data_IF_464589173181
#
_entry.id   IF_464589173181
#
_cell.length_a   1.000
_cell.length_b   1.000
_cell.length_c   1.000
_cell.angle_alpha   90.00
_cell.angle_beta   90.00
_cell.angle_gamma   90.00
#
_symmetry.space_group_name_H-M   'P 1'
#
loop_
_entity.id
_entity.type
_entity.pdbx_description
1 polymer ?
#
# COMPACT_ATOMS: atom_id res chain seq x y z
N UNK A 1 14.83 2.91 3.86
CA UNK A 1 15.36 4.36 3.42
C UNK A 1 16.70 4.05 2.35
N UNK A 2 16.44 4.69 1.60
CA UNK A 2 18.11 5.21 0.62
C UNK A 2 19.26 5.06 1.21
N UNK A 3 19.97 4.29 1.37
CA UNK A 3 21.57 4.62 2.34
C UNK A 3 22.43 5.14 1.37
N UNK A 4 22.47 5.46 -0.10
CA UNK A 4 23.28 6.79 -0.97
C UNK A 4 22.87 6.04 -2.54
N UNK A 5 23.62 7.12 -3.09
CA UNK A 5 23.40 7.15 -4.48
C UNK A 5 24.70 7.35 -5.32
N UNK A 6 25.23 6.47 -6.29
CA UNK A 6 26.18 6.90 -7.12
C UNK A 6 26.22 6.37 -8.54
N UNK A 7 27.27 6.94 -9.02
CA UNK A 7 27.49 6.60 -10.71
C UNK A 7 28.74 5.23 -11.23
N UNK A 8 27.87 4.42 -11.83
CA UNK A 8 29.18 3.64 -12.49
C UNK A 8 29.33 4.12 -13.90
N UNK A 9 30.43 4.47 -14.35
CA UNK A 9 30.71 4.74 -15.43
C UNK A 9 31.82 4.06 -16.09
N UNK A 10 31.65 3.17 -17.82
CA UNK A 10 32.00 2.61 -18.34
C UNK A 10 33.70 2.75 -18.49
N UNK A 11 34.35 1.92 -18.43
CA UNK A 11 35.83 1.95 -18.80
C UNK A 11 36.06 0.54 -20.12
N UNK A 12 36.43 0.95 -21.05
CA UNK A 12 36.86 -0.20 -21.61
C UNK A 12 38.16 -1.15 -21.48
N UNK A 13 39.05 -0.63 -20.57
CA UNK A 13 39.90 -1.84 -20.12
C UNK A 13 39.83 -2.21 -18.43
N UNK A 14 39.05 -1.38 -17.32
CA UNK A 14 38.82 -1.77 -16.13
C UNK A 14 37.68 -2.59 -16.17
N UNK A 15 36.60 -2.42 -17.26
CA UNK A 15 35.35 -2.80 -17.01
C UNK A 15 34.49 -1.06 -16.42
N UNK A 16 33.24 -1.31 -15.83
CA UNK A 16 32.83 -0.23 -15.06
C UNK A 16 33.30 0.27 -13.73
N UNK A 17 33.44 1.17 -13.32
CA UNK A 17 34.03 1.90 -11.84
C UNK A 17 33.28 2.79 -11.48
N UNK A 18 33.42 2.85 -9.98
CA UNK A 18 32.34 3.87 -9.75
C UNK A 18 33.04 5.06 -9.75
N UNK A 19 32.17 6.09 -10.27
CA UNK A 19 32.42 7.85 -10.37
C UNK A 19 32.88 8.23 -9.64
N UNK A 20 31.23 8.46 -9.28
CA UNK A 20 31.09 9.66 -8.02
C UNK A 20 29.87 8.27 -7.02
N UNK A 21 29.75 8.91 -5.59
CA UNK A 21 29.07 8.65 -4.79
C UNK A 21 28.46 9.41 -3.60
N UNK A 22 27.47 9.35 -3.20
CA UNK A 22 26.94 10.02 -1.99
C UNK A 22 25.74 9.14 -0.85
N UNK A 23 26.40 8.92 0.25
CA UNK A 23 27.40 9.78 0.89
C UNK A 23 28.90 9.63 0.30
N UNK A 24 30.12 10.16 0.36
CA UNK A 24 30.84 10.00 0.29
C UNK A 24 31.77 8.86 1.37
N UNK A 25 31.27 8.50 2.31
CA UNK A 25 31.38 7.37 2.69
C UNK A 25 30.89 6.06 2.61
N UNK A 26 30.21 6.25 1.28
CA UNK A 26 29.02 4.91 1.19
C UNK A 26 29.99 3.33 0.06
N UNK A 27 29.96 3.02 1.17
CA UNK A 27 30.51 1.40 0.88
C UNK A 27 29.98 0.66 -0.36
N UNK A 28 30.22 0.44 -0.99
CA UNK A 28 30.05 -0.37 -2.23
C UNK A 28 30.91 -1.70 -2.29
N UNK A 29 30.20 -2.69 -2.65
CA UNK A 29 30.91 -3.88 -2.95
C UNK A 29 30.87 -4.05 -4.30
N UNK A 30 32.48 -4.42 -5.09
CA UNK A 30 33.36 -4.79 -6.07
C UNK A 30 31.74 -5.82 -6.75
N UNK A 31 31.92 -6.74 -6.37
CA UNK A 31 30.58 -8.29 -6.87
C UNK A 31 29.12 -7.29 -7.10
N UNK A 32 28.48 -6.04 -6.05
CA UNK A 32 27.57 -5.22 -6.64
C UNK A 32 27.87 -4.30 -8.20
N UNK A 33 28.86 -4.06 -8.26
CA UNK A 33 29.22 -3.16 -9.32
C UNK A 33 29.31 -4.12 -10.50
N UNK A 34 29.61 -5.24 -10.50
CA UNK A 34 29.55 -6.33 -11.53
C UNK A 34 28.65 -6.32 -12.19
N UNK A 35 27.83 -7.20 -10.36
CA UNK A 35 26.19 -7.66 -11.09
C UNK A 35 25.30 -6.61 -11.87
N UNK A 36 25.51 -5.54 -11.48
CA UNK A 36 24.74 -4.44 -12.09
C UNK A 36 24.97 -4.43 -13.40
N UNK A 37 26.03 -4.05 -13.24
CA UNK A 37 26.74 -4.10 -14.92
C UNK A 37 26.23 -5.33 -16.25
N UNK A 38 26.53 -6.22 -15.31
CA UNK A 38 25.78 -7.75 -16.17
C UNK A 38 24.32 -7.36 -16.53
N UNK A 39 23.47 -7.25 -15.21
CA UNK A 39 22.32 -7.01 -15.40
C UNK A 39 21.64 -6.04 -16.60
N UNK A 40 22.49 -4.81 -16.87
CA UNK A 40 21.71 -3.79 -17.81
C UNK A 40 22.15 -4.59 -19.31
N UNK A 41 23.25 -5.46 -19.52
CA UNK A 41 23.82 -5.80 -20.57
C UNK A 41 23.29 -4.87 -21.73
N UNK A 42 23.91 -3.21 -21.49
CA UNK A 42 24.37 -2.24 -22.33
C UNK A 42 22.64 -1.80 -23.20
N UNK A 43 21.50 -2.52 -22.28
CA UNK A 43 20.17 -1.98 -22.92
C UNK A 43 19.56 -1.19 -21.65
N UNK A 44 18.75 0.31 -22.28
CA UNK A 44 18.28 1.16 -21.22
C UNK A 44 16.95 0.52 -20.60
N UNK A 45 17.85 0.18 -19.20
CA UNK A 45 16.22 -0.02 -18.12
C UNK A 45 16.17 -0.02 -16.92
N UNK A 46 15.59 -0.05 -16.24
CA UNK A 46 15.65 -0.27 -15.00
C UNK A 46 15.62 -1.63 -14.02
N UNK A 47 16.50 -1.75 -13.17
CA UNK A 47 16.99 -3.28 -12.46
C UNK A 47 16.63 -2.91 -11.25
N UNK A 48 16.24 -3.56 -10.63
CA UNK A 48 15.93 -4.04 -9.04
C UNK A 48 17.03 -5.30 -8.50
N UNK A 49 18.01 -5.16 -8.10
CA UNK A 49 18.57 -5.99 -7.19
C UNK A 49 18.67 -6.04 -5.99
N UNK A 50 18.27 -7.09 -5.62
CA UNK A 50 17.73 -7.42 -4.11
C UNK A 50 18.63 -9.01 -3.72
N UNK A 51 19.89 -8.76 -2.61
CA UNK A 51 20.37 -9.76 -2.24
C UNK A 51 20.86 -9.24 -0.84
N UNK A 52 21.21 -10.74 -0.01
CA UNK A 52 21.00 -10.97 1.17
C UNK A 52 21.46 -10.03 1.72
N UNK A 53 22.80 -9.23 1.38
CA UNK A 53 23.64 -8.19 1.81
C UNK A 53 23.24 -7.07 0.85
N UNK A 54 22.65 -6.83 -0.07
CA UNK A 54 22.44 -5.75 -1.01
C UNK A 54 21.11 -5.61 -1.35
N UNK A 55 20.32 -4.26 -1.74
CA UNK A 55 19.12 -3.83 -2.12
C UNK A 55 19.64 -2.61 -2.89
N UNK A 56 19.05 -2.32 -4.20
CA UNK A 56 19.18 -1.28 -4.91
C UNK A 56 18.43 -1.20 -5.74
N UNK A 57 18.09 -0.13 -6.66
CA UNK A 57 17.51 0.03 -8.14
C UNK A 57 18.82 0.89 -8.86
N UNK A 58 18.38 0.44 -9.82
CA UNK A 58 20.11 0.95 -10.72
C UNK A 58 18.97 1.62 -12.60
N UNK A 59 19.53 2.42 -13.51
CA UNK A 59 19.91 3.11 -14.30
C UNK A 59 20.24 2.74 -15.31
N UNK A 60 20.02 2.22 -16.58
CA UNK A 60 21.12 2.70 -17.19
C UNK A 60 21.09 3.53 -18.54
N UNK A 61 21.71 4.63 -18.73
CA UNK A 61 21.98 5.74 -19.70
C UNK A 61 22.93 5.43 -20.95
N UNK A 62 22.24 4.98 -21.90
CA UNK A 62 22.91 4.58 -23.34
C UNK A 62 23.73 5.37 -24.01
N UNK A 63 23.28 6.82 -23.99
CA UNK A 63 24.01 7.86 -24.31
C UNK A 63 25.23 8.64 -23.69
N UNK A 64 25.60 8.76 -22.37
CA UNK A 64 26.02 9.01 -21.42
C UNK A 64 27.48 7.98 -21.38
N UNK A 65 26.46 6.73 -21.55
CA UNK A 65 26.99 5.22 -21.11
C UNK A 65 27.48 5.20 -19.65
N UNK A 66 26.84 5.02 -18.53
CA UNK A 66 26.65 5.67 -17.06
C UNK A 66 25.47 4.64 -16.69
N UNK A 67 25.59 3.99 -15.20
CA UNK A 67 24.52 3.51 -14.54
C UNK A 67 24.34 4.02 -13.10
N UNK A 68 22.76 4.97 -13.26
CA UNK A 68 22.77 5.55 -11.92
C UNK A 68 22.53 4.04 -10.86
N UNK A 69 22.59 4.62 -10.00
CA UNK A 69 22.63 3.04 -8.61
C UNK A 69 21.76 4.19 -7.68
N UNK A 70 20.64 3.92 -7.03
CA UNK A 70 20.17 4.21 -5.46
C UNK A 70 20.36 2.50 -4.92
N UNK A 71 21.06 3.23 -3.39
CA UNK A 71 21.25 1.63 -2.59
C UNK A 71 20.49 2.28 -1.63
N UNK A 72 19.09 0.82 -1.39
CA UNK A 72 18.59 1.31 -0.42
C UNK A 72 18.27 -0.08 0.95
N UNK A 73 17.35 0.44 1.55
CA UNK A 73 17.74 -0.58 2.99
C UNK A 73 16.86 -1.92 2.34
N UNK A 74 17.22 -2.90 2.85
CA UNK A 74 17.05 -4.65 2.69
C UNK A 74 15.50 -4.27 2.52
N UNK A 75 14.42 -3.31 3.48
CA UNK A 75 13.02 -3.53 3.39
C UNK A 75 12.17 -3.06 2.69
N UNK A 76 13.06 -2.14 1.55
CA UNK A 76 12.48 -1.22 0.95
C UNK A 76 12.21 -1.73 -0.66
N UNK A 77 11.31 -1.43 -1.54
CA UNK A 77 10.43 -1.75 -2.22
C UNK A 77 11.24 -1.03 -3.72
N UNK A 78 12.42 -1.16 -4.48
CA UNK A 78 12.93 -0.31 -5.58
C UNK A 78 12.16 0.16 -6.43
N UNK A 79 10.83 -0.37 -6.62
CA UNK A 79 9.59 0.41 -7.58
C UNK A 79 9.64 1.63 -7.33
N UNK A 80 9.86 2.09 -5.75
CA UNK A 80 8.84 3.32 -5.40
C UNK A 80 10.01 4.66 -5.34
N UNK A 81 11.25 4.02 -5.73
CA UNK A 81 12.56 5.06 -6.12
C UNK A 81 12.75 5.05 -7.96
N UNK A 82 11.72 4.12 -8.63
CA UNK A 82 12.15 4.98 -10.21
C UNK A 82 12.07 6.14 -10.78
N UNK A 83 11.07 6.93 -10.19
CA UNK A 83 10.84 8.35 -10.51
C UNK A 83 12.35 9.34 -10.05
N UNK A 84 12.61 8.71 -8.77
CA UNK A 84 13.93 9.69 -8.36
C UNK A 84 15.10 9.44 -9.71
N UNK A 85 15.30 7.83 -10.25
CA UNK A 85 16.08 8.03 -11.22
C UNK A 85 15.99 8.33 -12.17
N UNK A 86 14.74 8.38 -12.68
CA UNK A 86 14.02 9.21 -13.94
C UNK A 86 14.63 10.70 -13.66
N UNK A 87 14.17 11.39 -12.89
CA UNK A 87 14.91 12.56 -12.67
C UNK A 87 16.22 13.20 -12.72
N UNK A 88 16.70 11.91 -11.67
CA UNK A 88 18.08 12.10 -11.81
C UNK A 88 19.01 12.16 -13.56
N UNK A 89 18.62 10.87 -14.30
CA UNK A 89 18.52 10.64 -15.48
C UNK A 89 18.14 11.99 -16.37
N UNK A 90 17.17 12.73 -16.18
CA UNK A 90 16.99 14.34 -17.07
C UNK A 90 18.14 15.31 -16.79
N UNK A 91 18.86 14.90 -15.47
CA UNK A 91 19.54 16.25 -15.18
C UNK A 91 20.58 15.48 -15.76
N UNK A 92 21.48 14.87 -15.73
CA UNK A 92 22.06 14.26 -16.43
C UNK A 92 22.77 14.98 -18.12
N UNK A 93 21.54 15.20 -18.54
CA UNK A 93 21.21 15.64 -19.75
C UNK A 93 21.26 17.49 -19.62
N UNK A 94 21.62 17.84 -18.62
CA UNK A 94 21.85 19.65 -18.82
C UNK A 94 22.88 20.00 -18.10
N UNK A 95 23.90 19.36 -17.57
CA UNK A 95 25.06 19.31 -16.51
C UNK A 95 26.24 18.72 -17.35
N UNK A 96 26.93 19.20 -17.50
CA UNK A 96 28.52 18.63 -18.19
C UNK A 96 29.37 18.63 -17.06
N UNK A 97 29.11 19.56 -16.28
CA UNK A 97 30.42 20.25 -15.18
C UNK A 97 30.18 18.68 -14.24
N UNK A 98 31.43 18.21 -13.67
CA UNK A 98 31.28 17.12 -12.89
C UNK A 98 31.06 17.70 -11.36
N UNK A 99 31.33 19.23 -10.99
CA UNK A 99 30.94 19.38 -9.32
C UNK A 99 29.82 19.87 -9.45
N UNK A 100 28.62 20.61 -10.73
CA UNK A 100 27.25 20.55 -10.52
C UNK A 100 26.62 19.17 -10.76
N UNK A 101 27.29 17.92 -11.29
CA UNK A 101 26.82 16.68 -11.23
C UNK A 101 27.08 15.95 -9.72
N UNK A 102 27.54 16.96 -9.36
CA UNK A 102 28.20 16.05 -7.69
C UNK A 102 27.13 16.41 -7.12
N UNK A 103 26.36 17.75 -7.01
CA UNK A 103 25.36 18.95 -5.70
C UNK A 103 24.02 18.49 -6.76
N UNK A 104 23.99 17.53 -7.93
CA UNK A 104 22.52 17.00 -8.73
C UNK A 104 22.82 16.00 -7.68
N UNK A 105 23.60 15.39 -7.70
CA UNK A 105 23.73 13.20 -6.84
C UNK A 105 23.16 13.84 -5.76
N UNK A 106 23.65 14.69 -5.14
CA UNK A 106 23.42 14.75 -3.38
C UNK A 106 21.98 15.21 -3.07
N UNK A 107 21.29 16.15 -3.86
CA UNK A 107 20.07 16.99 -4.03
C UNK A 107 19.00 15.87 -3.97
N UNK A 108 19.32 15.06 -5.30
CA UNK A 108 18.27 13.89 -5.85
C UNK A 108 18.23 12.76 -4.72
N UNK A 109 19.60 12.46 -3.72
CA UNK A 109 19.28 11.64 -2.45
C UNK A 109 18.48 12.55 -1.37
N UNK A 110 19.24 13.41 -1.56
CA UNK A 110 18.14 14.31 -0.27
C UNK A 110 17.18 14.41 -0.61
N UNK A 111 16.34 14.37 -2.20
CA UNK A 111 14.80 14.32 -2.05
C UNK A 111 14.38 12.97 -1.93
N UNK A 112 14.72 12.14 -2.42
CA UNK A 112 14.28 10.67 -2.04
C UNK A 112 14.21 10.43 -0.57
N UNK A 113 14.85 10.75 -0.05
CA UNK A 113 14.93 10.68 2.07
C UNK A 113 13.47 11.68 2.23
N UNK A 114 13.06 12.59 1.28
CA UNK A 114 12.05 13.37 1.73
C UNK A 114 10.78 12.68 1.49
N UNK A 115 10.34 12.56 -0.18
CA UNK A 115 9.93 11.54 -0.66
C UNK A 115 9.41 10.27 0.24
N UNK A 116 10.80 9.52 0.41
CA UNK A 116 10.37 8.89 1.92
C UNK A 116 9.58 9.06 2.98
N UNK A 117 9.67 10.19 3.39
CA UNK A 117 9.43 9.91 4.59
C UNK A 117 7.78 10.61 4.54
N UNK A 118 7.48 11.83 3.96
CA UNK A 118 6.30 12.24 3.23
C UNK A 118 5.02 10.58 3.01
N UNK A 119 5.47 9.80 2.59
CA UNK A 119 4.80 8.52 2.31
C UNK A 119 4.57 7.76 3.45
N UNK A 120 5.55 7.97 4.22
CA UNK A 120 5.32 7.10 5.51
C UNK A 120 4.25 8.06 6.46
N UNK A 121 4.49 9.25 6.60
CA UNK A 121 3.97 10.17 7.57
C UNK A 121 1.97 9.87 6.71
N UNK A 122 1.78 9.71 5.21
CA UNK A 122 0.83 9.38 4.99
C UNK A 122 0.00 8.44 5.19
N UNK A 123 0.82 6.68 5.37
CA UNK A 123 0.81 5.60 5.58
C UNK A 123 0.30 5.13 7.08
N UNK A 124 0.59 6.02 7.98
CA UNK A 124 0.95 6.00 9.58
C UNK A 124 -0.68 6.52 9.57
N UNK A 125 -0.60 8.09 8.90
CA UNK A 125 -1.86 8.49 9.11
C UNK A 125 -3.36 7.88 8.20
N UNK A 126 -3.27 7.13 7.25
CA UNK A 126 -4.12 6.02 6.76
C UNK A 126 -4.14 4.67 7.19
N UNK A 127 -3.39 4.48 8.54
CA UNK A 127 -3.58 3.57 8.88
C UNK A 127 -4.33 3.91 10.43
N UNK A 128 -3.90 5.00 10.79
CA UNK A 128 -4.89 5.41 11.86
C UNK A 128 -5.95 5.74 11.89
N UNK A 129 -6.23 6.40 10.26
CA UNK A 129 -7.91 6.63 10.10
C UNK A 129 -8.38 5.17 9.79
N UNK A 130 -7.95 4.07 9.61
CA UNK A 130 -8.72 2.82 9.27
C UNK A 130 -8.98 2.27 11.01
N UNK A 131 -7.54 2.41 11.61
CA UNK A 131 -7.70 1.96 13.20
C UNK A 131 -8.92 2.53 13.60
N UNK A 132 -8.95 4.08 13.89
CA UNK A 132 -10.33 4.85 14.29
C UNK A 132 -11.64 4.69 13.64
N UNK A 133 -11.79 4.02 12.21
CA UNK A 133 -13.34 3.56 11.64
C UNK A 133 -13.43 1.99 12.28
N UNK A 134 -12.51 1.55 12.62
CA UNK A 134 -13.01 -0.22 12.57
C UNK A 134 -13.31 0.09 14.34
N UNK A 135 -13.03 1.05 15.21
CA UNK A 135 -13.39 1.32 16.48
C UNK A 135 -14.39 1.87 15.98
N UNK A 136 -14.74 2.64 15.60
CA UNK A 136 -16.33 3.23 15.90
C UNK A 136 -17.04 2.44 14.85
N UNK A 137 -17.33 1.60 14.20
CA UNK A 137 -17.89 0.75 14.13
C UNK A 137 -18.14 -0.58 14.70
N UNK A 138 -16.78 -1.17 15.57
CA UNK A 138 -17.18 -2.14 16.62
C UNK A 138 -18.27 -1.02 17.89
N UNK A 139 -18.10 0.08 18.07
CA UNK A 139 -18.98 0.77 18.84
C UNK A 139 -20.45 1.11 18.75
N UNK A 140 -20.57 0.91 17.12
CA UNK A 140 -21.51 0.95 16.96
C UNK A 140 -22.25 -0.47 16.42
N UNK A 141 -21.62 -1.38 16.43
CA UNK A 141 -21.88 -3.38 16.84
C UNK A 141 -22.55 -3.09 18.28
N UNK A 142 -21.71 -3.03 19.47
CA UNK A 142 -22.07 -3.08 20.69
C UNK A 142 -22.66 -2.22 20.92
N UNK A 143 -23.31 -0.89 19.88
CA UNK A 143 -24.60 -0.13 20.74
C UNK A 143 -25.93 -1.10 20.09
N UNK A 144 -25.49 -1.46 19.19
CA UNK A 144 -26.50 -1.82 18.52
C UNK A 144 -27.30 -3.39 19.39
N UNK A 145 -26.33 -4.23 19.58
CA UNK A 145 -26.32 -5.18 20.25
C UNK A 145 -26.84 -5.18 21.68
N UNK A 146 -26.39 -4.17 22.31
CA UNK A 146 -26.97 -3.65 23.48
C UNK A 146 -28.90 -3.09 23.65
N UNK A 147 -28.79 -2.19 22.48
CA UNK A 147 -30.02 -1.71 21.91
C UNK A 147 -31.38 -3.35 21.47
N UNK A 148 -30.03 -4.29 20.76
CA UNK A 148 -31.46 -5.29 20.59
C UNK A 148 -31.90 -6.54 21.63
N UNK A 149 -30.91 -6.46 22.93
CA UNK A 149 -30.86 -6.43 23.70
C UNK A 149 -31.85 -6.09 25.07
N UNK A 150 -32.14 -5.32 24.75
CA UNK A 150 -33.01 -4.45 25.46
C UNK A 150 -34.34 -4.54 25.10
N UNK A 151 -35.19 -3.93 26.59
CA UNK A 151 -36.94 -5.03 26.40
C UNK A 151 -37.52 -3.75 25.73
N UNK A 152 -37.24 -2.75 25.29
CA UNK A 152 -37.47 -1.20 24.61
C UNK A 152 -38.42 -1.27 23.54
N UNK A 153 -37.52 -2.14 22.45
CA UNK A 153 -37.67 -2.34 21.30
C UNK A 153 -38.87 -3.53 20.58
N UNK A 154 -39.64 -2.78 19.90
CA UNK A 154 -40.81 -3.91 19.54
C UNK A 154 -39.78 -5.14 18.58
N UNK A 155 -40.90 -6.36 18.45
CA UNK A 155 -39.99 -7.41 17.39
C UNK A 155 -39.86 -6.68 16.36
N UNK A 156 -40.51 -6.11 15.65
CA UNK A 156 -40.68 -5.02 14.29
C UNK A 156 -39.15 -4.67 13.92
N UNK A 157 -38.95 -3.86 15.05
CA UNK A 157 -37.85 -2.90 15.41
C UNK A 157 -36.64 -3.72 15.47
N UNK A 158 -36.60 -5.05 16.10
CA UNK A 158 -35.71 -5.73 16.90
C UNK A 158 -35.33 -6.51 15.72
N UNK A 159 -35.86 -6.50 14.51
CA UNK A 159 -35.65 -7.11 13.18
C UNK A 159 -35.02 -6.60 12.43
N UNK A 160 -35.42 -5.26 12.15
CA UNK A 160 -34.84 -4.36 11.53
C UNK A 160 -33.36 -3.96 11.82
N UNK A 161 -33.12 -3.73 13.27
CA UNK A 161 -31.77 -3.36 14.16
C UNK A 161 -30.95 -4.63 13.58
N UNK A 162 -31.09 -6.09 13.79
CA UNK A 162 -30.96 -7.10 13.58
C UNK A 162 -30.24 -7.19 11.94
N UNK A 163 -31.39 -7.16 11.15
CA UNK A 163 -30.58 -6.94 9.82
C UNK A 163 -29.96 -5.72 9.16
N UNK A 164 -30.23 -4.50 9.53
CA UNK A 164 -29.06 -3.52 9.54
C UNK A 164 -27.89 -3.40 10.85
N UNK A 165 -27.63 -4.62 11.18
CA UNK A 165 -26.12 -5.24 12.06
C UNK A 165 -25.78 -5.96 11.27
N UNK A 166 -26.56 -6.97 10.50
CA UNK A 166 -26.17 -7.99 9.62
C UNK A 166 -26.71 -7.91 8.14
N UNK A 167 -26.25 -7.73 7.06
CA UNK A 167 -26.25 -7.51 5.89
C UNK A 167 -27.45 -8.50 5.66
N UNK A 168 -27.21 -9.94 6.15
CA UNK A 168 -28.54 -11.02 5.35
C UNK A 168 -28.15 -11.85 6.96
N UNK A 169 -29.65 -12.17 7.21
CA UNK A 169 -30.27 -13.08 8.25
C UNK A 169 -30.97 -14.45 7.51
N UNK A 170 -30.96 -15.60 8.18
CA UNK A 170 -31.79 -16.56 7.55
C UNK A 170 -33.12 -16.72 8.91
N UNK A 171 -34.03 -17.54 8.50
CA UNK A 171 -34.96 -17.07 9.65
C UNK A 171 -34.71 -17.57 10.61
N UNK A 172 -33.83 -19.35 11.16
CA UNK A 172 -33.40 -19.56 12.06
C UNK A 172 -32.25 -18.18 12.75
N UNK A 173 -31.33 -17.72 12.66
CA UNK A 173 -30.75 -16.98 13.08
C UNK A 173 -31.49 -15.55 13.78
N UNK A 174 -32.32 -15.23 13.08
CA UNK A 174 -33.43 -13.89 13.86
C UNK A 174 -34.08 -15.07 14.84
N UNK A 175 -34.93 -16.03 14.33
CA UNK A 175 -35.31 -16.49 15.23
C UNK A 175 -34.75 -16.92 16.88
N UNK A 176 -33.19 -17.43 16.79
CA UNK A 176 -32.27 -17.54 18.03
C UNK A 176 -31.93 -16.07 18.62
N UNK A 177 -32.26 -14.98 18.20
CA UNK A 177 -32.07 -13.61 18.72
C UNK A 177 -33.34 -13.05 19.20
N UNK A 178 -34.46 -13.89 18.81
CA UNK A 178 -35.32 -13.32 19.28
C UNK A 178 -36.59 -14.16 19.85
N UNK A 179 -36.71 -13.75 21.63
CA UNK A 179 -37.52 -14.62 22.24
C UNK A 179 -38.95 -14.40 21.78
N UNK A 180 -39.60 -15.05 20.70
CA UNK A 180 -40.96 -14.49 20.11
C UNK A 180 -41.57 -16.33 19.63
N UNK A 181 -42.93 -16.16 19.61
CA UNK A 181 -42.77 -17.35 19.05
C UNK A 181 -42.88 -17.75 17.25
N UNK A 182 -42.88 -18.92 16.66
CA UNK A 182 -42.51 -18.70 15.13
C UNK A 182 -43.39 -18.15 14.30
N UNK A 183 -45.07 -18.66 14.38
CA UNK A 183 -45.72 -17.80 13.72
C UNK A 183 -46.08 -15.92 14.09
N UNK A 184 -45.44 -15.87 15.46
CA UNK A 184 -45.34 -14.29 15.30
C UNK A 184 -44.36 -13.83 14.63
N UNK A 185 -42.94 -14.16 14.41
CA UNK A 185 -42.10 -14.17 13.68
C UNK A 185 -42.08 -14.16 11.95
N UNK A 186 -43.44 -15.15 11.75
CA UNK A 186 -43.34 -15.26 10.46
C UNK A 186 -44.73 -13.95 9.80
N UNK A 187 -45.11 -13.62 10.61
CA UNK A 187 -46.43 -12.65 10.55
C UNK A 187 -45.55 -11.11 10.62
N UNK A 188 -44.69 -11.08 11.20
CA UNK A 188 -44.19 -9.66 11.26
C UNK A 188 -43.29 -9.50 9.76
N UNK A 189 -42.43 -10.59 9.37
CA UNK A 189 -41.48 -10.81 8.70
C UNK A 189 -42.33 -10.40 6.97
N UNK A 190 -43.43 -11.38 7.37
CA UNK A 190 -44.70 -10.99 6.24
C UNK A 190 -44.62 -9.39 5.56
N UNK A 191 -45.16 -8.97 6.56
CA UNK A 191 -45.76 -7.46 6.79
C UNK A 191 -44.52 -7.29 6.25
N UNK A 192 -43.48 -6.83 6.62
CA UNK A 192 -42.22 -6.28 6.48
C UNK A 192 -41.65 -5.94 5.10
N UNK A 193 -42.09 -7.77 4.39
CA UNK A 193 -41.92 -7.57 3.20
C UNK A 193 -42.92 -7.09 2.12
N UNK A 194 -44.24 -7.55 2.40
CA UNK A 194 -45.45 -6.40 1.86
C UNK A 194 -45.09 -5.04 2.00
N UNK A 195 -44.28 -4.36 2.63
CA UNK A 195 -43.76 -3.19 2.81
C UNK A 195 -43.19 -2.63 2.04
N UNK A 196 -42.21 -3.37 1.71
CA UNK A 196 -41.21 -3.28 0.77
C UNK A 196 -39.70 -2.79 1.47
N UNK A 197 -39.45 -3.00 2.49
CA UNK A 197 -38.80 -2.94 4.13
C UNK A 197 -37.19 -3.99 4.25
N UNK A 198 -38.35 -5.48 3.85
CA UNK A 198 -37.80 -6.41 4.00
C UNK A 198 -37.63 -7.35 2.64
N UNK A 199 -36.66 -7.71 2.06
CA UNK A 199 -36.50 -8.47 0.70
C UNK A 199 -36.16 -9.56 1.32
N UNK A 200 -36.10 -10.87 0.41
CA UNK A 200 -35.92 -12.45 0.34
C UNK A 200 -34.93 -12.72 -0.47
N UNK A 201 -33.75 -12.98 -0.21
CA UNK A 201 -33.03 -13.92 -1.58
C UNK A 201 -32.91 -15.37 -1.06
N UNK A 202 -33.68 -15.60 -2.26
CA UNK A 202 -33.92 -17.28 -2.56
C UNK A 202 -32.60 -18.40 -2.73
N UNK A 203 -31.87 -17.52 -3.18
CA UNK A 203 -30.40 -18.43 -3.13
C UNK A 203 -29.38 -18.69 -2.26
N UNK A 204 -29.51 -17.67 -1.25
CA UNK A 204 -29.04 -17.63 0.09
C UNK A 204 -29.98 -18.07 1.31
N UNK A 205 -31.14 -18.38 1.37
CA UNK A 205 -32.46 -18.32 2.43
C UNK A 205 -32.41 -17.32 3.18
N UNK A 206 -32.00 -16.42 2.42
CA UNK A 206 -31.83 -15.07 3.63
C UNK A 206 -32.49 -13.43 3.48
N UNK A 207 -32.77 -13.01 4.52
CA UNK A 207 -33.84 -12.03 4.85
C UNK A 207 -32.67 -10.35 5.01
N UNK A 208 -32.78 -9.17 3.63
CA UNK A 208 -31.96 -8.69 4.23
C UNK A 208 -32.72 -6.93 3.94
N UNK A 209 -32.16 -5.58 4.59
CA UNK A 209 -33.01 -4.91 3.99
C UNK A 209 -33.29 -3.99 2.65
N UNK A 210 -34.15 -3.93 2.47
CA UNK A 210 -34.61 -3.80 1.27
C UNK A 210 -34.82 -2.03 0.57
N UNK A 211 -33.47 -0.98 0.62
CA UNK A 211 -32.97 -0.01 0.60
C UNK A 211 -32.09 0.37 -0.06
#
# INVERSE_FOLDING_TARGET
MPKGIFIIKWDVVEGGTVYMRYPEELEIPDNAVQQIQIAHNFTESYIITEEKDWNSVSFYNSEKEIVIVLVLDKFDEGNDYLIVLEEFNKDLYKYENENELKEQLEKRFKFSLKVFRTRDEVITKLSNDVANVKMRVYELEKKIERIIESNHLTVKARILFLLAANDQLSFLDIKKQLNTSKRWLESVIETLIKDKIVAYNNDTKTYYISF
#
